data_IF_806376810883
#
_entry.id   IF_806376810883
#
_cell.length_a   1.000
_cell.length_b   1.000
_cell.length_c   1.000
_cell.angle_alpha   90.00
_cell.angle_beta   90.00
_cell.angle_gamma   90.00
#
_symmetry.space_group_name_H-M   'P 1'
#
loop_
_entity.id
_entity.type
_entity.pdbx_description
1 polymer ?
#
# COMPACT_ATOMS: atom_id res chain seq x y z
N UNK A 1 42.86 -37.39 58.35
CA UNK A 1 42.59 -38.13 56.83
C UNK A 1 40.89 -37.43 56.42
N UNK A 2 40.05 -36.84 57.81
CA UNK A 2 39.75 -35.69 58.21
C UNK A 2 39.42 -34.47 56.76
N UNK A 3 41.01 -33.90 57.14
CA UNK A 3 41.17 -32.72 56.32
C UNK A 3 40.58 -33.15 54.52
N UNK A 4 41.11 -33.84 54.21
CA UNK A 4 41.22 -34.25 52.94
C UNK A 4 39.18 -34.00 52.52
N UNK A 5 38.77 -34.57 53.33
CA UNK A 5 37.43 -35.00 52.79
C UNK A 5 36.58 -33.66 52.98
N UNK A 6 36.87 -32.68 54.01
CA UNK A 6 36.44 -31.35 53.92
C UNK A 6 36.60 -30.78 52.45
N UNK A 7 37.86 -30.41 52.50
CA UNK A 7 38.31 -29.59 50.95
C UNK A 7 37.86 -30.71 49.48
N UNK A 8 37.39 -31.69 49.55
CA UNK A 8 36.70 -31.98 48.75
C UNK A 8 35.43 -31.75 48.64
N UNK A 9 35.00 -31.61 49.95
CA UNK A 9 33.19 -31.13 49.59
C UNK A 9 32.89 -29.81 49.42
N UNK A 10 33.95 -28.92 49.72
CA UNK A 10 33.91 -27.34 49.08
C UNK A 10 34.07 -27.33 47.72
N UNK A 11 35.63 -28.01 46.87
CA UNK A 11 35.65 -27.77 45.67
C UNK A 11 34.03 -28.88 44.64
N UNK A 12 33.49 -29.60 45.28
CA UNK A 12 32.48 -30.57 44.53
C UNK A 12 31.47 -28.94 44.58
N UNK A 13 31.10 -28.42 46.02
CA UNK A 13 30.12 -27.36 46.06
C UNK A 13 30.13 -26.31 45.29
N UNK A 14 31.22 -25.70 44.94
CA UNK A 14 31.76 -24.38 44.09
C UNK A 14 31.39 -25.23 42.61
N UNK A 15 31.94 -25.40 42.11
CA UNK A 15 31.32 -26.64 40.90
C UNK A 15 29.79 -26.37 40.74
N UNK A 16 29.14 -27.22 41.57
CA UNK A 16 27.90 -27.48 41.28
C UNK A 16 27.39 -25.78 41.65
N UNK A 17 27.85 -24.72 42.14
CA UNK A 17 26.96 -23.68 41.78
C UNK A 17 27.24 -22.77 40.64
N UNK A 18 28.87 -23.29 40.29
CA UNK A 18 29.28 -22.34 39.13
C UNK A 18 28.56 -22.68 38.05
N UNK A 19 28.22 -24.60 37.61
CA UNK A 19 27.46 -25.05 37.02
C UNK A 19 26.17 -24.67 37.06
N UNK A 20 25.51 -24.46 37.94
CA UNK A 20 24.16 -24.18 38.38
C UNK A 20 23.86 -22.20 37.59
N UNK A 21 24.92 -21.42 37.93
CA UNK A 21 24.64 -20.08 37.50
C UNK A 21 24.87 -20.02 36.29
N UNK A 22 25.92 -21.03 35.20
CA UNK A 22 26.39 -20.95 34.11
C UNK A 22 24.40 -21.78 33.28
N UNK A 23 24.29 -22.59 33.81
CA UNK A 23 23.06 -22.85 33.28
C UNK A 23 21.67 -22.32 33.37
N UNK A 24 21.62 -21.51 34.68
CA UNK A 24 20.62 -20.09 34.61
C UNK A 24 20.55 -19.44 33.50
N UNK A 25 22.14 -18.84 33.26
CA UNK A 25 22.25 -17.75 32.30
C UNK A 25 22.16 -18.02 31.11
N UNK A 26 22.85 -19.81 30.75
CA UNK A 26 22.24 -19.89 29.03
C UNK A 26 20.92 -20.39 28.79
N UNK A 27 20.07 -20.59 30.01
CA UNK A 27 18.31 -20.58 30.03
C UNK A 27 17.81 -19.05 29.79
N UNK A 28 18.20 -18.24 30.35
CA UNK A 28 17.93 -16.62 30.24
C UNK A 28 18.19 -15.91 29.06
N UNK A 29 19.64 -16.46 28.58
CA UNK A 29 20.23 -15.80 27.46
C UNK A 29 19.45 -16.57 25.89
N UNK A 30 19.02 -17.75 26.30
CA UNK A 30 17.82 -18.61 25.28
C UNK A 30 16.87 -18.32 25.18
N UNK A 31 16.15 -18.08 26.35
CA UNK A 31 14.92 -17.42 26.52
C UNK A 31 14.73 -15.96 25.68
N UNK A 32 15.58 -15.44 26.21
CA UNK A 32 15.36 -14.06 25.97
C UNK A 32 16.12 -13.88 24.04
N UNK A 33 16.80 -15.39 23.15
CA UNK A 33 16.69 -15.01 22.41
C UNK A 33 15.78 -15.56 21.46
N UNK A 34 14.81 -16.70 21.80
CA UNK A 34 13.59 -17.05 21.73
C UNK A 34 12.35 -15.75 21.77
N UNK A 35 12.56 -15.46 22.92
CA UNK A 35 11.39 -14.03 22.74
C UNK A 35 12.28 -13.06 21.62
N UNK A 36 13.02 -12.87 21.19
CA UNK A 36 13.42 -11.46 20.10
C UNK A 36 12.81 -12.10 19.28
N UNK A 37 13.18 -13.38 18.45
CA UNK A 37 12.72 -14.01 17.56
C UNK A 37 11.25 -14.03 17.19
N UNK A 38 10.75 -14.47 18.18
CA UNK A 38 9.08 -14.53 18.36
C UNK A 38 8.86 -12.92 18.25
N UNK A 39 9.08 -11.94 19.00
CA UNK A 39 8.59 -10.26 18.78
C UNK A 39 9.20 -10.29 17.24
N UNK A 40 10.12 -10.25 16.70
CA UNK A 40 10.13 -10.21 14.91
C UNK A 40 9.09 -10.85 14.58
N UNK A 41 8.80 -12.11 14.43
CA UNK A 41 7.60 -12.20 13.81
C UNK A 41 6.25 -11.67 13.87
N UNK A 42 6.05 -11.25 15.18
CA UNK A 42 4.70 -10.06 15.40
C UNK A 42 4.72 -9.30 14.97
N UNK A 43 5.87 -8.88 14.70
CA UNK A 43 6.55 -7.30 14.37
C UNK A 43 6.37 -7.07 12.76
N UNK A 44 6.90 -8.25 11.95
CA UNK A 44 7.51 -8.52 10.82
C UNK A 44 6.11 -8.00 9.39
N UNK A 45 4.92 -8.35 10.25
CA UNK A 45 3.55 -7.85 8.81
C UNK A 45 3.57 -6.24 9.10
N UNK A 46 4.25 -5.55 10.44
CA UNK A 46 3.89 -4.35 10.48
C UNK A 46 4.97 -3.59 9.90
N UNK A 47 5.96 -4.17 10.06
CA UNK A 47 7.36 -3.34 9.12
C UNK A 47 6.68 -2.93 7.63
N UNK A 48 6.38 -3.65 7.01
CA UNK A 48 6.41 -3.12 5.23
C UNK A 48 4.79 -2.08 5.24
N UNK A 49 3.83 -2.02 6.17
CA UNK A 49 2.61 -0.57 6.64
C UNK A 49 3.07 0.38 7.24
N UNK A 50 3.70 -0.12 8.22
CA UNK A 50 4.80 1.38 8.67
C UNK A 50 5.76 2.39 7.90
N UNK A 51 6.48 1.49 7.21
CA UNK A 51 7.33 2.18 6.13
C UNK A 51 6.48 2.68 5.49
N UNK A 52 5.11 2.51 4.82
CA UNK A 52 4.40 3.14 3.50
C UNK A 52 3.56 4.35 4.51
N UNK A 53 3.46 4.10 5.55
CA UNK A 53 3.17 4.96 6.40
C UNK A 53 3.98 6.19 7.14
N UNK A 54 5.32 5.85 7.19
CA UNK A 54 5.83 6.80 7.34
C UNK A 54 6.31 7.81 6.40
N UNK A 55 6.33 6.96 5.11
CA UNK A 55 6.03 7.57 3.78
C UNK A 55 5.23 8.79 3.26
N UNK A 56 4.04 8.02 3.60
CA UNK A 56 3.18 9.21 3.53
C UNK A 56 2.74 9.85 4.58
N UNK A 57 3.09 9.82 6.06
CA UNK A 57 3.41 10.96 7.01
C UNK A 57 4.31 11.66 6.74
N UNK A 58 5.56 11.75 6.06
CA UNK A 58 6.33 12.43 5.31
C UNK A 58 6.03 13.12 4.49
N UNK A 59 5.42 12.70 3.29
CA UNK A 59 4.95 13.04 2.72
C UNK A 59 3.41 14.20 2.88
N UNK A 60 2.93 13.92 3.88
CA UNK A 60 1.37 14.39 4.11
C UNK A 60 2.24 16.04 5.14
N UNK A 61 3.68 15.80 5.77
CA UNK A 61 3.49 16.84 7.00
C UNK A 61 3.89 18.33 6.10
N UNK A 62 4.09 17.92 4.98
CA UNK A 62 4.13 19.82 3.94
C UNK A 62 2.44 19.61 3.99
N UNK A 63 1.43 19.09 3.89
CA UNK A 63 0.32 19.51 4.17
C UNK A 63 -0.49 19.46 5.35
N UNK A 64 -0.12 19.31 6.76
CA UNK A 64 -0.38 19.31 7.82
C UNK A 64 -0.03 20.32 8.17
N UNK A 65 1.28 20.96 7.82
CA UNK A 65 1.60 22.31 8.26
C UNK A 65 0.59 23.41 7.73
N UNK A 66 0.08 23.09 6.12
CA UNK A 66 -0.67 24.35 5.55
C UNK A 66 -1.99 24.27 6.04
N UNK A 67 -2.48 22.95 6.92
CA UNK A 67 -3.94 22.96 7.39
C UNK A 67 -3.66 23.41 9.24
N UNK A 68 -2.39 23.00 9.60
CA UNK A 68 -2.14 23.50 10.99
C UNK A 68 -2.28 25.37 10.91
N UNK A 69 -2.11 25.76 9.71
CA UNK A 69 -1.96 26.94 9.91
C UNK A 69 -3.76 27.75 10.21
N UNK A 70 -4.42 26.65 9.37
CA UNK A 70 -5.49 26.92 8.79
C UNK A 70 -6.38 26.66 10.61
N UNK A 71 -5.99 25.39 11.25
CA UNK A 71 -7.10 25.31 12.63
C UNK A 71 -6.02 25.45 13.65
N UNK A 72 -5.51 26.75 13.53
CA UNK A 72 -4.81 27.68 14.46
C UNK A 72 -3.99 27.05 15.67
N UNK A 73 -3.08 26.26 15.23
CA UNK A 73 -2.24 25.33 15.86
C UNK A 73 -2.28 24.14 16.75
N UNK A 74 -3.36 23.62 16.02
CA UNK A 74 -3.72 22.59 16.82
C UNK A 74 -3.54 21.24 15.83
N UNK A 75 -2.02 21.02 16.12
CA UNK A 75 -1.67 20.20 15.48
C UNK A 75 -2.60 18.67 14.90
N UNK A 76 -3.12 17.52 15.97
CA UNK A 76 -3.71 17.24 16.23
C UNK A 76 -4.74 16.66 15.20
N UNK A 77 -5.38 17.94 15.32
CA UNK A 77 -6.94 18.15 14.82
C UNK A 77 -6.58 18.10 13.12
N UNK A 78 -5.43 19.01 12.90
CA UNK A 78 -5.08 19.01 11.43
C UNK A 78 -4.68 17.24 10.64
N UNK A 79 -3.99 16.47 11.40
CA UNK A 79 -3.25 15.34 10.89
C UNK A 79 -4.61 14.33 10.86
N UNK A 80 -5.57 14.16 12.20
CA UNK A 80 -6.93 13.84 11.64
C UNK A 80 -7.84 13.95 10.90
N UNK A 81 -8.10 15.42 10.82
CA UNK A 81 -8.73 15.93 9.22
C UNK A 81 -8.05 15.23 8.28
N UNK A 82 -6.67 15.43 8.08
CA UNK A 82 -5.97 15.03 6.65
C UNK A 82 -6.06 13.63 6.72
N UNK A 83 -6.00 12.83 7.89
CA UNK A 83 -6.15 11.27 7.30
C UNK A 83 -7.85 10.97 6.83
N UNK A 84 -8.85 11.84 7.16
CA UNK A 84 -10.53 11.51 6.95
C UNK A 84 -10.28 11.96 5.35
N UNK A 85 -9.72 13.15 5.04
CA UNK A 85 -9.25 14.03 3.93
C UNK A 85 -8.85 12.36 2.65
N UNK A 86 -7.73 12.38 3.44
CA UNK A 86 -7.01 11.08 2.35
C UNK A 86 -7.66 9.36 2.31
N UNK A 87 -8.36 9.18 3.58
CA UNK A 87 -9.23 7.95 3.32
C UNK A 87 -10.37 8.26 2.69
N UNK A 88 -10.97 9.43 2.79
CA UNK A 88 -12.15 9.63 1.42
C UNK A 88 -11.62 9.50 0.25
N UNK A 89 -10.93 10.51 0.30
CA UNK A 89 -9.92 10.42 -1.15
C UNK A 89 -10.02 9.10 -2.03
N UNK A 90 -9.27 8.37 -1.44
CA UNK A 90 -8.96 6.70 -1.30
C UNK A 90 -10.65 5.82 -1.54
N UNK A 91 -11.36 5.92 -0.77
CA UNK A 91 -12.91 5.52 -0.80
C UNK A 91 -13.87 5.71 -2.12
N UNK A 92 -14.10 7.24 -1.87
CA UNK A 92 -14.40 7.73 -2.76
C UNK A 92 -14.75 6.86 -4.39
N UNK A 93 -13.43 7.35 -5.13
CA UNK A 93 -13.60 6.41 -6.62
C UNK A 93 -13.39 4.94 -6.43
N UNK A 94 -13.08 3.97 -5.51
CA UNK A 94 -13.44 2.75 -5.21
C UNK A 94 -14.80 2.39 -5.25
N UNK A 95 -15.48 2.60 -4.42
CA UNK A 95 -16.72 2.36 -4.18
C UNK A 95 -17.11 3.08 -5.60
N UNK A 96 -17.31 4.26 -6.19
CA UNK A 96 -17.86 4.37 -7.71
C UNK A 96 -17.42 3.51 -8.99
N UNK A 97 -16.18 3.10 -8.64
CA UNK A 97 -15.77 2.38 -9.88
C UNK A 97 -16.39 0.59 -9.86
N UNK A 98 -16.57 0.24 -8.08
CA UNK A 98 -16.62 -0.86 -7.81
C UNK A 98 -18.50 -1.15 -7.93
N UNK A 99 -19.00 0.30 -7.91
CA UNK A 99 -20.67 -0.21 -8.00
C UNK A 99 -20.81 -0.07 -9.92
N UNK A 100 -20.33 0.66 -10.60
CA UNK A 100 -20.33 0.91 -11.92
C UNK A 100 -19.80 -0.83 -12.55
N UNK A 101 -19.18 -1.59 -11.59
CA UNK A 101 -18.61 -3.30 -12.10
C UNK A 101 -20.09 -3.61 -12.14
N UNK A 102 -20.14 -3.53 -10.85
CA UNK A 102 -21.73 -4.13 -10.12
C UNK A 102 -22.67 -4.42 -11.63
N UNK A 103 -23.45 -2.82 -11.46
CA UNK A 103 -24.15 -2.20 -12.41
C UNK A 103 -23.55 -2.91 -14.18
N UNK A 104 -22.74 -3.11 -14.10
CA UNK A 104 -22.05 -3.45 -15.99
C UNK A 104 -22.28 -4.73 -15.81
N UNK A 105 -22.01 -5.74 -14.67
CA UNK A 105 -22.21 -7.06 -15.29
C UNK A 105 -23.97 -7.48 -14.99
N UNK A 106 -24.79 -6.56 -13.93
CA UNK A 106 -25.90 -7.02 -13.86
C UNK A 106 -26.66 -7.06 -14.78
N UNK A 107 -26.47 -5.80 -15.03
CA UNK A 107 -27.17 -5.19 -17.06
C UNK A 107 -26.98 -6.19 -17.85
N UNK A 108 -25.87 -6.91 -17.99
CA UNK A 108 -25.18 -7.53 -19.04
C UNK A 108 -25.81 -9.12 -19.00
N UNK A 109 -26.22 -9.54 -17.76
CA UNK A 109 -26.77 -10.81 -17.17
C UNK A 109 -28.20 -10.57 -17.33
N UNK A 110 -28.55 -9.39 -17.23
CA UNK A 110 -30.48 -9.24 -17.30
C UNK A 110 -30.84 -9.10 -18.70
N UNK A 111 -29.90 -8.30 -19.28
CA UNK A 111 -29.87 -8.14 -21.16
C UNK A 111 -29.41 -9.55 -21.71
N UNK A 112 -28.62 -10.56 -20.93
CA UNK A 112 -28.81 -11.88 -21.71
C UNK A 112 -30.05 -12.63 -21.32
N UNK A 113 -30.55 -12.43 -20.21
CA UNK A 113 -31.52 -13.27 -19.75
C UNK A 113 -33.48 -12.71 -20.22
N UNK A 114 -32.98 -11.89 -20.55
CA UNK A 114 -34.19 -10.88 -20.98
C UNK A 114 -34.65 -11.44 -22.84
N UNK A 115 -33.29 -12.01 -23.33
CA UNK A 115 -33.62 -12.82 -24.70
C UNK A 115 -33.79 -11.80 -26.06
N UNK A 116 -33.52 -10.44 -25.72
CA UNK A 116 -33.94 -8.95 -26.35
C UNK A 116 -32.81 -8.94 -27.09
N UNK A 117 -31.80 -9.41 -27.52
CA UNK A 117 -30.74 -9.20 -27.90
C UNK A 117 -30.62 -9.86 -29.31
N UNK A 118 -31.42 -9.11 -30.30
CA UNK A 118 -31.26 -9.44 -31.41
C UNK A 118 -29.97 -9.09 -31.98
N UNK A 119 -29.27 -9.94 -31.99
CA UNK A 119 -27.91 -9.55 -32.81
C UNK A 119 -27.98 -10.05 -33.93
N UNK A 120 -27.76 -8.82 -35.12
CA UNK A 120 -27.47 -8.38 -36.72
C UNK A 120 -26.92 -9.61 -36.91
N UNK A 121 -27.33 -10.41 -37.91
CA UNK A 121 -25.96 -11.52 -38.44
C UNK A 121 -24.86 -10.97 -38.95
N UNK A 122 -24.33 -11.92 -39.11
CA UNK A 122 -22.58 -12.00 -39.19
C UNK A 122 -22.82 -10.83 -40.61
N UNK A 123 -22.25 -10.27 -40.43
CA UNK A 123 -21.88 -9.44 -42.03
C UNK A 123 -20.56 -10.41 -42.57
N UNK A 124 -20.12 -10.07 -44.31
CA UNK A 124 -19.87 -11.46 -44.73
C UNK A 124 -18.39 -10.39 -45.09
N UNK A 125 -18.51 -9.11 -44.48
CA UNK A 125 -16.53 -8.89 -44.27
C UNK A 125 -15.74 -9.39 -42.92
N UNK A 126 -16.30 -10.39 -41.94
CA UNK A 126 -15.95 -11.05 -40.84
C UNK A 126 -15.46 -11.99 -41.16
N UNK A 127 -16.26 -12.72 -42.49
CA UNK A 127 -15.12 -13.79 -43.01
C UNK A 127 -14.18 -13.78 -43.90
N UNK A 128 -14.16 -12.74 -44.46
CA UNK A 128 -12.65 -12.09 -45.08
C UNK A 128 -11.63 -11.68 -43.87
N UNK A 129 -11.41 -11.85 -43.31
CA UNK A 129 -10.60 -11.58 -42.20
C UNK A 129 -9.67 -12.62 -42.29
N UNK A 130 -7.88 -12.76 -42.75
CA UNK A 130 -7.31 -13.61 -42.40
C UNK A 130 -6.98 -14.16 -41.24
N UNK A 131 -7.00 -15.60 -40.86
CA UNK A 131 -6.36 -16.49 -39.85
C UNK A 131 -7.18 -16.42 -39.13
N UNK A 132 -8.50 -15.83 -38.40
CA UNK A 132 -9.76 -16.21 -37.62
C UNK A 132 -11.13 -15.95 -38.40
N UNK A 133 -11.64 -15.11 -39.33
CA UNK A 133 -12.53 -15.03 -40.20
C UNK A 133 -13.92 -16.01 -40.12
N UNK A 134 -13.19 -17.35 -40.27
CA UNK A 134 -13.90 -18.50 -40.64
C UNK A 134 -14.69 -18.45 -38.92
N UNK A 135 -13.90 -19.24 -37.69
CA UNK A 135 -14.10 -18.78 -36.60
C UNK A 135 -15.24 -17.71 -36.05
N UNK A 136 -14.38 -16.89 -36.17
CA UNK A 136 -15.47 -15.40 -36.11
C UNK A 136 -16.89 -15.46 -36.55
N UNK A 137 -16.91 -15.62 -37.99
CA UNK A 137 -18.58 -16.13 -38.91
C UNK A 137 -19.10 -17.23 -37.98
N UNK A 138 -18.42 -18.12 -37.46
CA UNK A 138 -19.21 -19.40 -36.91
C UNK A 138 -19.98 -18.84 -35.74
N UNK A 139 -18.98 -18.20 -34.79
CA UNK A 139 -19.03 -17.80 -33.41
C UNK A 139 -20.72 -17.01 -33.32
N UNK A 140 -20.31 -15.76 -34.53
CA UNK A 140 -21.39 -14.39 -35.11
C UNK A 140 -22.73 -15.44 -34.89
N UNK A 141 -22.73 -16.19 -36.14
CA UNK A 141 -23.81 -17.21 -36.58
C UNK A 141 -24.20 -17.66 -35.62
N UNK A 142 -24.07 -18.55 -34.69
CA UNK A 142 -24.58 -19.00 -33.68
C UNK A 142 -24.79 -18.17 -32.38
N UNK A 143 -24.27 -16.74 -32.14
CA UNK A 143 -25.17 -15.91 -31.00
C UNK A 143 -26.26 -15.74 -32.10
N UNK A 144 -26.74 -15.48 -33.69
CA UNK A 144 -27.71 -14.75 -34.48
C UNK A 144 -28.64 -15.94 -34.33
N UNK A 145 -28.22 -17.04 -34.73
CA UNK A 145 -29.58 -17.94 -34.64
C UNK A 145 -30.04 -18.78 -33.40
N UNK A 146 -28.90 -19.19 -32.41
CA UNK A 146 -29.24 -19.55 -31.12
C UNK A 146 -28.94 -19.22 -30.12
N UNK A 147 -28.99 -18.11 -29.61
CA UNK A 147 -28.21 -17.31 -28.60
C UNK A 147 -28.60 -18.21 -27.57
N UNK A 148 -29.33 -18.86 -27.32
CA UNK A 148 -29.88 -19.60 -25.71
C UNK A 148 -28.46 -20.61 -25.76
N UNK A 149 -28.26 -21.43 -27.25
CA UNK A 149 -27.11 -22.44 -26.98
C UNK A 149 -25.79 -21.94 -26.81
N UNK A 150 -25.37 -21.13 -27.60
CA UNK A 150 -24.19 -19.70 -27.66
C UNK A 150 -24.14 -19.65 -25.84
N UNK A 151 -25.18 -19.00 -25.49
CA UNK A 151 -24.93 -18.75 -24.13
C UNK A 151 -24.82 -19.66 -23.02
N UNK A 152 -25.43 -20.48 -23.28
CA UNK A 152 -25.05 -22.13 -22.68
C UNK A 152 -23.85 -23.13 -23.11
N UNK A 153 -23.23 -22.43 -23.92
CA UNK A 153 -21.55 -22.87 -24.46
C UNK A 153 -20.85 -22.29 -23.31
N UNK A 154 -20.72 -20.49 -23.96
CA UNK A 154 -20.31 -19.82 -22.85
C UNK A 154 -20.76 -19.33 -21.02
N UNK A 155 -21.40 -19.68 -20.72
CA UNK A 155 -21.65 -19.06 -19.35
C UNK A 155 -20.94 -19.81 -18.39
N UNK A 156 -20.29 -21.22 -18.43
CA UNK A 156 -19.01 -21.36 -17.79
C UNK A 156 -17.86 -19.99 -17.42
N UNK A 157 -17.38 -19.81 -18.96
CA UNK A 157 -16.36 -18.44 -18.83
C UNK A 157 -17.34 -17.39 -18.58
N UNK A 158 -18.38 -16.81 -18.87
CA UNK A 158 -19.01 -16.05 -17.94
C UNK A 158 -19.33 -15.72 -16.36
N UNK A 159 -19.75 -17.25 -15.93
CA UNK A 159 -19.36 -17.54 -14.62
C UNK A 159 -18.23 -17.41 -13.54
N UNK A 160 -17.02 -18.00 -14.91
CA UNK A 160 -15.80 -17.37 -13.97
C UNK A 160 -14.99 -16.17 -14.23
N UNK A 161 -15.82 -15.70 -15.10
CA UNK A 161 -15.11 -14.13 -15.32
C UNK A 161 -16.04 -13.17 -14.29
N UNK A 162 -17.24 -13.50 -14.25
CA UNK A 162 -17.99 -12.62 -12.81
C UNK A 162 -17.29 -13.11 -11.57
N UNK A 163 -16.83 -14.29 -11.36
CA UNK A 163 -16.21 -14.96 -10.33
C UNK A 163 -14.80 -14.33 -9.70
N UNK A 164 -13.81 -14.43 -11.04
CA UNK A 164 -12.59 -13.13 -10.93
C UNK A 164 -13.08 -11.93 -10.64
N UNK A 165 -13.96 -11.36 -11.45
CA UNK A 165 -14.22 -10.02 -10.94
C UNK A 165 -14.85 -9.29 -9.20
N UNK A 166 -15.36 -10.56 -9.37
CA UNK A 166 -16.01 -10.41 -7.73
C UNK A 166 -14.78 -10.64 -6.66
N UNK A 167 -13.93 -11.56 -6.76
CA UNK A 167 -13.03 -11.83 -6.46
C UNK A 167 -11.85 -10.64 -5.99
N UNK A 168 -11.92 -10.06 -7.20
CA UNK A 168 -10.50 -8.78 -7.43
C UNK A 168 -11.52 -7.95 -6.41
N UNK A 169 -12.66 -7.48 -6.63
CA UNK A 169 -13.39 -6.17 -5.88
C UNK A 169 -13.14 -6.90 -4.25
N UNK A 170 -13.59 -8.04 -4.00
CA UNK A 170 -13.44 -8.31 -2.66
C UNK A 170 -11.91 -8.42 -1.84
N UNK A 171 -11.10 -8.87 -2.66
CA UNK A 171 -9.53 -8.54 -2.14
C UNK A 171 -9.13 -7.11 -2.48
N UNK A 172 -9.87 -6.09 -3.75
CA UNK A 172 -9.92 -4.63 -3.00
C UNK A 172 -9.65 -4.23 -2.22
N UNK A 173 -11.32 -4.29 -1.57
CA UNK A 173 -11.78 -4.10 -0.43
C UNK A 173 -10.46 -4.49 1.05
N UNK A 174 -10.29 -5.74 0.86
CA UNK A 174 -9.53 -5.98 1.84
C UNK A 174 -7.81 -5.26 2.19
N UNK A 175 -7.34 -4.94 0.94
CA UNK A 175 -6.27 -3.83 0.79
C UNK A 175 -6.34 -2.61 1.14
N UNK A 176 -7.60 -2.00 0.46
CA UNK A 176 -8.06 -0.65 0.94
C UNK A 176 -8.13 -0.53 2.56
N UNK A 177 -8.91 -1.39 3.72
CA UNK A 177 -8.62 -1.83 4.74
C UNK A 177 -7.63 -1.67 5.32
N UNK A 178 -7.21 -2.41 4.78
CA UNK A 178 -5.27 -2.57 5.40
C UNK A 178 -4.20 -0.53 4.65
N UNK A 179 -5.00 -0.02 4.00
CA UNK A 179 -4.28 1.16 3.78
C UNK A 179 -5.22 2.37 4.79
N UNK A 180 -6.26 2.18 4.96
CA UNK A 180 -7.00 3.15 5.88
C UNK A 180 -6.83 2.95 7.43
N UNK A 181 -6.21 1.50 7.52
CA UNK A 181 -5.27 1.17 8.97
C UNK A 181 -4.26 2.19 9.01
N UNK A 182 -3.34 1.80 7.80
CA UNK A 182 -2.17 2.54 8.07
C UNK A 182 -1.98 4.41 7.57
N UNK A 183 -2.99 4.39 6.96
CA UNK A 183 -3.32 6.03 7.07
C UNK A 183 -3.94 6.45 8.45
N UNK A 184 -4.78 5.63 9.02
CA UNK A 184 -4.86 5.82 10.46
C UNK A 184 -3.69 5.43 11.84
N UNK A 185 -2.63 5.02 11.48
CA UNK A 185 -1.71 5.02 12.15
C UNK A 185 -0.63 5.84 12.00
N UNK A 186 -0.48 6.18 10.78
CA UNK A 186 -0.06 7.82 10.33
C UNK A 186 0.46 8.69 10.70
N UNK A 187 -1.73 9.02 11.17
CA UNK A 187 -2.32 10.34 11.42
C UNK A 187 -1.58 10.39 13.08
N UNK A 188 -1.99 8.76 13.80
CA UNK A 188 -1.68 8.98 14.71
C UNK A 188 -0.69 8.99 15.58
N UNK A 189 0.48 8.78 14.91
CA UNK A 189 2.36 9.00 14.74
C UNK A 189 2.15 10.53 14.37
N UNK A 190 1.83 10.96 13.87
CA UNK A 190 1.81 12.53 13.11
C UNK A 190 0.90 13.49 14.14
N UNK A 191 0.44 12.52 14.79
CA UNK A 191 -0.02 13.60 16.27
C UNK A 191 0.48 13.56 17.54
N UNK A 192 1.56 12.92 17.44
CA UNK A 192 2.14 12.75 18.67
C UNK A 192 3.81 12.46 18.50
N UNK A 193 4.36 13.18 17.04
CA UNK A 193 5.39 13.34 16.10
C UNK A 193 6.39 13.63 17.12
N UNK A 194 6.45 14.92 17.73
CA UNK A 194 7.19 15.68 18.81
C UNK A 194 8.55 14.85 20.02
N UNK A 195 6.61 14.41 20.44
CA UNK A 195 7.26 13.34 21.78
C UNK A 195 7.75 12.08 21.44
N UNK A 196 7.75 11.46 20.18
CA UNK A 196 8.37 10.13 19.75
C UNK A 196 9.54 10.76 18.90
N UNK A 197 10.06 11.40 18.71
CA UNK A 197 10.99 12.25 17.80
C UNK A 197 12.04 12.73 19.01
N UNK A 198 11.71 13.08 20.34
CA UNK A 198 12.61 13.18 21.30
C UNK A 198 12.83 12.40 22.24
N UNK A 199 12.13 11.12 22.37
CA UNK A 199 12.48 9.39 22.55
C UNK A 199 13.10 9.14 21.58
N UNK A 200 12.62 9.06 20.37
CA UNK A 200 13.88 8.34 19.69
C UNK A 200 15.46 9.25 19.63
N UNK A 201 15.30 10.34 19.47
CA UNK A 201 16.77 11.38 19.63
C UNK A 201 17.43 11.20 20.92
N UNK A 202 16.69 10.61 22.07
CA UNK A 202 17.35 10.39 23.40
C UNK A 202 17.95 8.73 23.83
N UNK A 203 17.43 7.97 22.92
CA UNK A 203 17.57 6.54 22.70
C UNK A 203 18.77 6.17 21.50
N UNK A 204 18.81 7.59 20.33
CA UNK A 204 19.74 7.20 19.57
C UNK A 204 20.98 7.42 20.31
N UNK A 205 20.98 8.31 20.44
CA UNK A 205 22.34 9.57 21.41
C UNK A 205 22.90 8.51 22.40
N UNK A 206 21.77 7.47 23.03
CA UNK A 206 22.19 6.70 23.95
C UNK A 206 23.23 5.22 23.42
N UNK A 207 22.53 5.21 22.34
CA UNK A 207 23.12 4.43 22.14
C UNK A 207 24.50 4.01 20.59
N UNK A 208 24.25 4.97 20.09
CA UNK A 208 25.62 5.78 19.08
C UNK A 208 26.31 6.74 19.29
N UNK A 209 26.00 7.26 20.29
CA UNK A 209 26.86 8.42 20.79
C UNK A 209 26.14 9.52 20.03
N UNK A 210 27.71 10.61 20.18
CA UNK A 210 27.40 11.85 19.45
C UNK A 210 27.37 11.76 18.26
N UNK A 211 27.23 10.52 16.62
CA UNK A 211 26.61 10.37 16.10
C UNK A 211 25.24 10.02 15.71
N UNK A 212 24.08 9.84 16.77
CA UNK A 212 23.05 9.32 16.74
C UNK A 212 22.26 10.39 16.21
N UNK A 213 22.60 11.74 16.17
CA UNK A 213 21.62 12.72 15.86
C UNK A 213 22.05 13.10 14.77
N UNK A 214 22.84 12.62 14.25
CA UNK A 214 22.94 13.25 12.71
C UNK A 214 22.33 11.72 11.77
N UNK A 215 22.53 10.41 12.21
CA UNK A 215 22.08 9.55 11.64
C UNK A 215 20.76 9.52 11.35
N UNK A 216 19.60 10.09 12.71
CA UNK A 216 18.14 10.41 12.76
C UNK A 216 17.90 11.69 11.02
N UNK A 217 18.55 12.83 11.59
CA UNK A 217 18.52 13.99 10.56
C UNK A 217 18.92 13.45 9.01
N UNK A 218 19.93 12.27 8.73
CA UNK A 218 20.42 12.06 7.13
C UNK A 218 19.40 10.87 6.80
N UNK A 219 18.42 10.12 8.06
CA UNK A 219 17.56 9.19 7.66
C UNK A 219 16.36 10.30 6.91
N UNK A 220 15.81 11.08 8.04
CA UNK A 220 14.75 11.95 7.24
C UNK A 220 14.80 12.40 6.44
N UNK A 221 16.17 13.18 6.22
CA UNK A 221 16.58 14.20 4.73
C UNK A 221 16.73 13.16 3.67
N UNK A 222 16.93 11.80 4.03
CA UNK A 222 16.74 10.99 2.87
C UNK A 222 15.35 10.80 2.25
N UNK A 223 14.24 10.38 3.21
CA UNK A 223 12.94 10.41 2.90
C UNK A 223 12.23 11.20 2.32
N UNK A 224 12.76 12.46 2.98
CA UNK A 224 12.44 14.04 2.35
C UNK A 224 13.01 14.45 0.81
N UNK A 225 14.14 13.77 0.93
CA UNK A 225 14.25 14.46 -0.91
C UNK A 225 14.02 12.97 -1.84
N UNK A 226 13.41 11.89 -1.60
CA UNK A 226 12.71 11.03 -2.46
C UNK A 226 11.69 11.56 -2.61
N UNK A 227 10.34 11.54 -1.66
CA UNK A 227 9.21 12.49 -1.44
C UNK A 227 9.05 14.04 -2.20
N UNK A 228 10.19 14.99 -2.03
CA UNK A 228 9.72 15.90 -2.90
C UNK A 228 10.25 16.07 -4.54
N UNK A 229 11.58 14.77 -4.85
CA UNK A 229 11.69 14.18 -6.33
C UNK A 229 10.37 13.55 -6.62
N UNK A 230 9.84 12.92 -6.14
CA UNK A 230 8.47 12.13 -6.53
C UNK A 230 7.55 13.42 -6.88
N UNK A 231 7.09 14.32 -5.50
CA UNK A 231 5.86 15.00 -6.00
C UNK A 231 6.48 16.79 -7.00
N UNK A 232 7.81 16.73 -7.09
CA UNK A 232 8.37 17.44 -8.54
C UNK A 232 8.00 16.69 -9.51
N UNK A 233 8.60 15.36 -9.76
CA UNK A 233 7.74 14.42 -11.07
C UNK A 233 6.31 15.12 -11.39
N UNK A 234 5.31 14.96 -10.29
CA UNK A 234 4.22 14.93 -10.40
C UNK A 234 3.85 16.47 -10.78
N UNK A 235 4.32 17.38 -10.67
CA UNK A 235 3.99 19.03 -10.79
C UNK A 235 4.09 19.28 -12.00
N UNK A 236 5.61 19.09 -12.16
CA UNK A 236 6.53 19.31 -13.78
C UNK A 236 5.82 18.24 -14.99
N UNK A 237 5.49 17.41 -14.41
CA UNK A 237 5.60 16.35 -15.79
C UNK A 237 4.00 15.98 -16.15
N UNK A 238 3.28 15.55 -14.82
CA UNK A 238 1.98 15.41 -14.65
C UNK A 238 0.96 16.45 -15.41
N UNK A 239 1.60 17.58 -14.44
CA UNK A 239 0.14 18.93 -14.80
C UNK A 239 -0.09 19.16 -16.22
N UNK A 240 1.41 19.42 -17.11
CA UNK A 240 1.66 19.65 -18.25
C UNK A 240 1.03 18.68 -19.28
N UNK A 241 1.07 17.05 -18.86
CA UNK A 241 0.85 16.30 -19.50
C UNK A 241 -1.25 16.20 -19.09
N UNK A 242 -1.40 16.60 -18.55
CA UNK A 242 -2.91 16.84 -18.07
C UNK A 242 -3.49 18.44 -18.29
N UNK A 243 -3.02 19.03 -18.51
CA UNK A 243 -3.45 20.07 -19.20
C UNK A 243 -3.29 20.22 -20.51
N UNK A 244 -2.50 19.67 -21.34
CA UNK A 244 -2.24 19.38 -22.72
C UNK A 244 -3.81 18.64 -23.40
N UNK A 245 -3.98 17.93 -22.54
CA UNK A 245 -5.47 17.32 -23.14
C UNK A 245 -7.21 17.71 -22.85
N UNK A 246 -6.53 19.09 -23.02
CA UNK A 246 -7.84 19.90 -22.92
C UNK A 246 -7.75 20.93 -23.81
N UNK A 247 -6.32 21.78 -24.55
CA UNK A 247 -6.32 22.95 -25.03
C UNK A 247 -5.46 22.47 -26.21
N UNK A 248 -5.88 23.06 -27.80
CA UNK A 248 -5.63 22.85 -28.74
C UNK A 248 -4.06 23.62 -28.83
N UNK A 249 -3.05 23.59 -28.07
CA UNK A 249 -1.35 24.06 -27.99
C UNK A 249 -0.82 22.79 -28.60
N UNK A 250 0.21 22.81 -28.96
CA UNK A 250 0.62 22.14 -28.80
C UNK A 250 2.19 21.64 -27.51
N UNK A 251 2.29 20.54 -27.30
CA UNK A 251 3.00 19.89 -26.12
C UNK A 251 4.46 20.45 -25.89
N UNK A 252 5.25 21.04 -27.35
CA UNK A 252 6.02 21.93 -27.31
C UNK A 252 5.63 23.11 -26.40
N UNK A 253 5.21 23.80 -27.00
CA UNK A 253 4.70 25.08 -25.82
C UNK A 253 4.74 25.01 -24.73
N UNK A 254 4.08 24.45 -24.29
CA UNK A 254 3.70 23.97 -22.45
C UNK A 254 5.19 23.57 -21.90
N UNK A 255 5.75 22.90 -22.29
CA UNK A 255 6.89 22.44 -21.93
C UNK A 255 7.84 23.51 -21.60
N UNK A 256 7.86 24.97 -22.80
CA UNK A 256 8.49 25.85 -23.23
C UNK A 256 7.96 26.58 -21.97
N UNK A 257 6.84 27.27 -22.10
CA UNK A 257 6.38 27.94 -20.94
C UNK A 257 6.62 27.65 -19.06
N UNK A 258 6.52 26.11 -19.07
CA UNK A 258 6.59 25.29 -17.85
C UNK A 258 8.09 25.96 -17.38
N UNK A 259 9.08 25.64 -18.35
CA UNK A 259 10.55 25.32 -18.11
C UNK A 259 10.82 27.26 -18.24
N UNK A 260 9.89 27.72 -18.88
CA UNK A 260 10.64 29.49 -18.78
C UNK A 260 10.02 29.95 -17.18
N UNK A 261 9.38 29.59 -16.72
CA UNK A 261 8.40 29.61 -15.51
C UNK A 261 9.38 29.18 -14.32
N UNK A 262 9.90 28.34 -14.63
CA UNK A 262 11.24 27.93 -13.71
C UNK A 262 12.06 28.13 -13.30
N UNK A 263 13.30 29.24 -14.91
CA UNK A 263 13.78 29.93 -15.00
C UNK A 263 13.65 31.39 -14.08
N UNK A 264 12.19 31.67 -13.91
CA UNK A 264 12.31 33.09 -13.54
C UNK A 264 11.76 33.14 -11.84
N UNK A 265 11.57 32.07 -11.34
CA UNK A 265 11.09 31.94 -9.99
C UNK A 265 12.27 31.06 -9.78
#
# INVERSE_FOLDING_TARGET
>A
MDNLQGNNRVANQQSKIFVNNMMESAIRIGLLFMLIVWTYDIIRPFVIPVLWGAIIAVALMSLTHKLEKAFKGRRGLAATALAVIGVALLVIPFVLVSGSIFDGVSRTIEVLQSGDVQISGPTQRVADIPVIGDKLYEIWALFSTNLEKAVQHFLPEIKTAVGTIAAVIGSSLATLMMFIISLAIAAGFMSHAEKISDAVSIIAVRVAGQNGEQWITLTAATIFTIWVLIAGVSDNFLKPLLMGRGVDVPMPVILIGAIGGMLTA
#
